data_IF_423919722628
#
_entry.id   IF_423919722628
#
_cell.length_a   1.000
_cell.length_b   1.000
_cell.length_c   1.000
_cell.angle_alpha   90.00
_cell.angle_beta   90.00
_cell.angle_gamma   90.00
#
_symmetry.space_group_name_H-M   'P 1'
#
loop_
_entity.id
_entity.type
_entity.pdbx_description
1 polymer ?
#
# COMPACT_ATOMS: atom_id res chain seq x y z
N UNK A 1 20.12 34.01 32.44
CA UNK A 1 19.13 34.39 31.27
C UNK A 1 19.02 32.87 30.25
N UNK A 2 18.43 31.75 30.85
CA UNK A 2 18.50 30.78 29.96
C UNK A 2 17.79 30.11 28.74
N UNK A 3 18.46 29.81 27.71
CA UNK A 3 17.70 29.73 26.25
C UNK A 3 16.70 28.79 26.38
N UNK A 4 15.51 29.54 26.01
CA UNK A 4 14.15 28.96 25.52
C UNK A 4 14.80 28.41 24.08
N UNK A 5 14.35 26.86 24.40
CA UNK A 5 14.34 26.26 23.74
C UNK A 5 13.17 25.68 22.59
N UNK A 6 12.98 26.39 21.34
CA UNK A 6 11.56 25.92 20.44
C UNK A 6 11.54 24.30 20.58
N UNK A 7 10.82 23.58 20.95
CA UNK A 7 11.18 22.19 20.50
C UNK A 7 9.93 22.26 19.52
N UNK A 8 10.07 21.61 18.33
CA UNK A 8 9.27 21.86 17.19
C UNK A 8 8.02 20.76 17.51
N UNK A 9 6.95 20.67 17.80
CA UNK A 9 5.98 19.46 17.98
C UNK A 9 5.89 18.70 16.46
N UNK A 10 6.92 18.23 16.01
CA UNK A 10 6.79 17.12 14.67
C UNK A 10 5.88 15.90 14.93
N UNK A 11 4.82 15.81 14.36
CA UNK A 11 4.67 14.22 14.47
C UNK A 11 5.71 13.62 13.57
N UNK A 12 5.97 12.54 13.81
CA UNK A 12 7.03 11.66 13.27
C UNK A 12 6.08 10.91 12.40
N UNK A 13 6.28 11.19 11.06
CA UNK A 13 5.97 10.42 9.61
C UNK A 13 5.82 8.93 10.04
N UNK A 14 5.00 8.32 9.68
CA UNK A 14 5.33 6.32 10.28
C UNK A 14 5.75 6.34 8.53
N UNK A 15 6.71 4.91 8.51
CA UNK A 15 7.00 4.41 7.79
C UNK A 15 6.70 3.32 7.03
N UNK A 16 5.73 3.74 5.50
CA UNK A 16 4.77 2.29 5.10
C UNK A 16 5.73 1.15 4.78
N UNK A 17 4.32 0.16 5.56
CA UNK A 17 4.90 -0.81 5.19
C UNK A 17 3.89 -1.24 4.13
N UNK A 18 4.51 -2.57 3.45
CA UNK A 18 3.87 -3.49 2.18
C UNK A 18 4.05 -4.24 2.81
N UNK A 19 2.57 -5.20 3.01
CA UNK A 19 2.18 -6.96 2.78
C UNK A 19 2.37 -7.50 1.83
N UNK A 20 3.31 -8.43 1.17
CA UNK A 20 3.50 -8.99 0.06
C UNK A 20 2.92 -10.09 -0.21
N UNK A 21 2.04 -10.48 1.02
CA UNK A 21 1.34 -11.81 0.86
C UNK A 21 -0.08 -11.39 0.97
N UNK A 22 -0.81 -12.02 -0.39
CA UNK A 22 -2.65 -11.86 -0.11
C UNK A 22 -3.63 -12.86 -0.35
N UNK A 23 -4.26 -13.75 0.30
CA UNK A 23 -4.91 -14.87 0.72
C UNK A 23 -6.32 -14.58 0.71
N UNK A 24 -6.59 -13.98 -0.89
CA UNK A 24 -8.56 -13.99 -0.75
C UNK A 24 -9.53 -14.92 -0.44
N UNK A 25 -9.08 -15.53 0.91
CA UNK A 25 -10.32 -17.08 1.72
C UNK A 25 -11.05 -16.79 2.30
N UNK A 26 -11.53 -15.41 2.52
CA UNK A 26 -12.29 -15.09 4.11
C UNK A 26 -12.41 -15.57 4.96
N UNK A 27 -11.20 -16.01 5.02
CA UNK A 27 -10.65 -16.39 6.75
C UNK A 27 -10.17 -15.08 7.75
N UNK A 28 -10.19 -13.96 7.20
CA UNK A 28 -10.11 -12.92 7.90
C UNK A 28 -8.29 -12.22 8.23
N UNK A 29 -7.49 -13.17 7.58
CA UNK A 29 -6.48 -12.53 7.65
C UNK A 29 -5.66 -12.75 6.13
N UNK A 30 -5.04 -11.72 5.89
CA UNK A 30 -4.68 -11.02 4.95
C UNK A 30 -5.59 -11.53 3.06
N UNK A 31 -6.64 -11.24 3.81
CA UNK A 31 -7.90 -11.20 2.44
C UNK A 31 -7.46 -10.39 1.80
N UNK A 32 -7.05 -9.10 1.86
CA UNK A 32 -6.64 -8.26 0.70
C UNK A 32 -4.81 -7.52 0.95
N UNK A 33 -5.04 -6.88 -0.19
CA UNK A 33 -3.47 -5.83 -0.03
C UNK A 33 -3.59 -4.83 1.18
N UNK A 34 -2.47 -5.17 2.06
CA UNK A 34 -2.53 -4.20 3.54
C UNK A 34 -0.70 -3.23 3.37
N UNK A 35 -1.26 -2.01 3.30
CA UNK A 35 0.13 -1.24 3.53
C UNK A 35 -0.39 -0.62 4.97
N UNK A 36 0.21 -0.84 5.95
CA UNK A 36 0.23 -0.36 7.14
C UNK A 36 0.55 1.44 7.22
N UNK A 37 -0.13 2.10 7.77
CA UNK A 37 0.07 3.52 7.75
C UNK A 37 -0.29 3.99 6.75
N UNK A 38 -0.79 3.27 5.59
CA UNK A 38 -1.50 4.29 4.42
C UNK A 38 -2.32 5.37 4.91
N UNK A 39 -3.46 4.70 6.08
CA UNK A 39 -4.23 6.32 6.12
C UNK A 39 -3.64 7.65 6.63
N UNK A 40 -1.93 7.80 6.54
CA UNK A 40 -1.57 9.19 6.85
C UNK A 40 -1.53 9.36 5.79
N UNK A 41 -1.41 8.87 4.40
CA UNK A 41 -1.37 9.66 2.89
C UNK A 41 -2.69 9.18 2.74
N UNK A 42 -4.01 10.59 2.60
CA UNK A 42 -4.96 10.28 2.32
C UNK A 42 -4.84 10.71 0.60
N UNK A 43 -3.80 11.09 0.13
CA UNK A 43 -3.31 11.47 -1.53
C UNK A 43 -2.39 10.58 -2.11
N UNK A 44 -2.91 9.05 -2.44
CA UNK A 44 -2.40 8.50 -2.76
C UNK A 44 -2.85 7.73 -3.87
N UNK A 45 -1.85 6.98 -5.07
CA UNK A 45 -2.22 6.61 -6.28
C UNK A 45 -1.55 4.86 -6.43
N UNK A 46 -2.65 3.80 -5.93
CA UNK A 46 -2.05 2.36 -5.70
C UNK A 46 -2.21 1.75 -7.23
N UNK A 47 -1.14 1.37 -8.28
CA UNK A 47 -1.46 0.57 -9.27
C UNK A 47 -0.72 -0.64 -9.28
N UNK A 48 -1.37 -1.69 -9.31
CA UNK A 48 -0.85 -3.36 -9.41
C UNK A 48 -1.04 -3.67 -10.82
N UNK A 49 -0.21 -4.51 -11.77
CA UNK A 49 0.42 -4.83 -12.79
C UNK A 49 0.80 -6.39 -12.74
N UNK A 50 0.38 -6.92 -13.67
CA UNK A 50 0.66 -8.71 -13.97
C UNK A 50 2.22 -8.64 -13.90
N UNK A 51 2.96 -9.54 -14.47
CA UNK A 51 4.50 -10.02 -14.57
C UNK A 51 4.73 -9.87 -16.11
N UNK A 52 3.65 -9.19 -16.99
CA UNK A 52 3.83 -9.09 -18.34
C UNK A 52 4.09 -7.61 -18.09
N UNK A 53 4.11 -6.65 -17.24
CA UNK A 53 3.95 -5.20 -17.22
C UNK A 53 2.31 -4.73 -17.52
N UNK A 54 1.10 -5.94 -17.60
CA UNK A 54 -0.28 -5.40 -17.89
C UNK A 54 -0.57 -4.68 -16.52
N UNK A 55 -1.59 -3.91 -16.40
CA UNK A 55 -2.49 -3.29 -15.72
C UNK A 55 -3.77 -3.80 -14.98
N UNK A 56 -3.46 -4.18 -13.83
CA UNK A 56 -4.63 -5.58 -13.76
C UNK A 56 -5.81 -4.62 -12.30
N UNK A 57 -4.67 -3.86 -11.72
CA UNK A 57 -5.63 -2.75 -10.47
C UNK A 57 -4.96 -1.29 -10.72
N UNK A 58 -5.94 -0.40 -10.70
CA UNK A 58 -5.93 0.87 -10.20
C UNK A 58 -6.66 1.45 -9.02
N UNK A 59 -6.26 2.36 -8.18
CA UNK A 59 -7.19 3.30 -7.46
C UNK A 59 -6.07 4.89 -6.95
N UNK A 60 -7.31 5.28 -6.97
CA UNK A 60 -6.86 6.66 -6.42
C UNK A 60 -7.33 6.79 -4.74
N UNK A 61 -6.28 7.87 -3.88
CA UNK A 61 -6.99 7.41 -2.97
C UNK A 61 -7.00 6.46 -2.00
N UNK A 62 -6.15 4.95 -2.02
CA UNK A 62 -6.20 3.46 -2.05
C UNK A 62 -5.62 3.68 -0.41
N UNK A 63 -7.01 2.69 0.34
CA UNK A 63 -7.30 2.23 1.56
C UNK A 63 -7.06 1.05 1.55
N UNK A 64 -6.82 0.23 2.38
CA UNK A 64 -6.71 -1.29 2.84
C UNK A 64 -8.28 -1.82 2.52
N UNK A 65 -7.92 -3.00 2.15
CA UNK A 65 -9.53 -3.51 1.77
C UNK A 65 -10.35 -2.77 0.03
N UNK A 66 -10.00 -2.22 -0.34
CA UNK A 66 -10.14 -1.37 -2.09
C UNK A 66 -9.98 -2.50 -2.87
N UNK A 67 -9.21 -3.60 -2.73
CA UNK A 67 -8.80 -4.07 -3.73
C UNK A 67 -9.58 -5.54 -3.17
N UNK A 68 -10.34 -6.27 -3.99
CA UNK A 68 -11.15 -7.51 -3.69
C UNK A 68 -10.38 -8.90 -4.71
N UNK A 69 -9.00 -8.45 -4.66
CA UNK A 69 -8.26 -9.51 -6.12
C UNK A 69 -9.14 -10.20 -7.06
N UNK A 70 -10.49 -10.37 -6.85
CA UNK A 70 -11.80 -10.97 -7.79
C UNK A 70 -11.38 -11.15 -9.28
N UNK A 71 -10.74 -10.37 -9.80
CA UNK A 71 -10.39 -10.43 -11.57
C UNK A 71 -9.18 -10.51 -11.70
N UNK A 72 -8.14 -11.15 -10.80
CA UNK A 72 -6.73 -11.90 -10.71
C UNK A 72 -6.35 -13.04 -10.16
N UNK A 73 -6.04 -14.25 -10.92
CA UNK A 73 -5.49 -15.29 -10.63
C UNK A 73 -4.26 -15.33 -9.35
N UNK A 74 -4.28 -16.61 -9.13
CA UNK A 74 -3.03 -17.03 -7.89
C UNK A 74 -1.76 -16.56 -9.09
N UNK A 75 -0.86 -16.24 -8.22
CA UNK A 75 0.17 -15.69 -8.90
C UNK A 75 1.33 -14.53 -8.54
N UNK A 76 2.42 -13.84 -9.08
CA UNK A 76 2.85 -13.15 -8.77
C UNK A 76 2.28 -11.84 -10.04
N UNK A 77 2.59 -10.23 -8.94
CA UNK A 77 2.28 -9.38 -9.32
C UNK A 77 3.27 -8.01 -8.54
N UNK A 78 3.07 -6.92 -9.56
CA UNK A 78 3.88 -6.27 -8.70
C UNK A 78 3.22 -4.79 -8.99
N UNK A 79 3.23 -4.26 -7.47
CA UNK A 79 2.60 -2.68 -6.96
C UNK A 79 3.67 -1.25 -7.26
N UNK A 80 2.86 -0.17 -8.00
CA UNK A 80 3.20 1.04 -7.51
C UNK A 80 3.16 2.00 -6.86
N UNK A 81 2.78 2.52 -5.68
CA UNK A 81 2.30 3.24 -5.08
C UNK A 81 3.16 4.86 -4.86
N UNK A 82 1.93 5.84 -5.54
CA UNK A 82 2.41 7.14 -5.63
C UNK A 82 2.28 8.01 -4.35
N UNK A 83 3.17 8.82 -3.59
CA UNK A 83 2.16 9.38 -2.62
C UNK A 83 3.60 10.79 -2.37
N UNK A 84 2.51 12.00 -3.21
CA UNK A 84 3.24 13.29 -3.43
C UNK A 84 4.30 13.32 -4.34
N UNK A 85 4.08 12.28 -5.43
CA UNK A 85 5.21 12.44 -6.39
C UNK A 85 6.55 11.31 -6.11
N UNK A 86 6.47 10.70 -4.93
CA UNK A 86 7.14 9.65 -4.64
C UNK A 86 7.12 8.57 -4.79
N UNK A 87 7.56 7.64 -5.19
CA UNK A 87 7.11 5.96 -5.66
C UNK A 87 7.73 5.11 -4.68
N UNK A 88 6.92 4.28 -4.28
CA UNK A 88 7.13 3.31 -3.69
C UNK A 88 6.71 1.77 -4.74
N UNK A 89 7.77 1.12 -4.82
CA UNK A 89 6.87 0.05 -5.56
C UNK A 89 7.98 -1.53 -5.33
N UNK A 90 7.25 -2.67 -5.26
CA UNK A 90 7.48 -3.80 -5.05
C UNK A 90 6.73 -5.10 -5.78
N UNK A 91 7.01 -6.23 -5.09
CA UNK A 91 6.16 -7.42 -5.31
C UNK A 91 5.21 -7.89 -4.51
N UNK A 92 4.15 -8.78 -5.15
CA UNK A 92 2.75 -9.22 -4.16
C UNK A 92 2.35 -10.37 -4.79
N UNK A 93 2.18 -11.46 -3.98
CA UNK A 93 1.84 -12.65 -4.27
C UNK A 93 0.28 -12.68 -3.71
N UNK A 94 -0.70 -13.34 -5.00
CA UNK A 94 -1.80 -13.86 -4.33
C UNK A 94 -1.87 -15.44 -4.45
N UNK A 95 -2.56 -16.01 -3.58
CA UNK A 95 -2.60 -17.41 -3.19
C UNK A 95 -4.04 -17.51 -2.53
N UNK A 96 -4.88 -18.11 -3.10
CA UNK A 96 -5.98 -18.70 -2.80
C UNK A 96 -5.88 -20.33 -1.90
#
# INVERSE_FOLDING_TARGET
>A
IGELRVIPAAIPLKKLIVYQLITPNNDGFNDNLVIENIEQYPVNDLSVFNTEGNLVYRKSNYQNGAWDCSKVIDGNYYYVLNIDGEKLSGHLVVKR
#
